data_IF_216463188515
#
_entry.id   IF_216463188515
#
_cell.length_a   1.000
_cell.length_b   1.000
_cell.length_c   1.000
_cell.angle_alpha   90.00
_cell.angle_beta   90.00
_cell.angle_gamma   90.00
#
_symmetry.space_group_name_H-M   'P 1'
#
loop_
_entity.id
_entity.type
_entity.pdbx_description
1 polymer ?
#
# COMPACT_ATOMS: atom_id res chain seq x y z
N UNK A 1 14.80 12.27 -5.87
CA UNK A 1 14.59 13.13 -4.90
C UNK A 1 13.72 12.21 -3.95
N UNK A 2 14.03 11.54 -2.74
CA UNK A 2 13.36 10.61 -2.00
C UNK A 2 11.30 11.26 -2.47
N UNK A 3 10.99 9.99 -2.58
CA UNK A 3 9.43 9.80 -2.74
C UNK A 3 8.67 9.59 -0.89
N UNK A 4 9.79 9.30 -0.20
CA UNK A 4 8.75 9.22 1.05
C UNK A 4 10.45 9.08 1.86
N UNK A 5 10.03 9.58 2.87
CA UNK A 5 11.37 9.59 4.23
C UNK A 5 10.65 9.46 5.50
N UNK A 6 10.59 9.17 6.21
CA UNK A 6 10.33 8.58 7.59
C UNK A 6 11.79 8.59 8.63
N UNK A 7 11.84 9.72 9.72
CA UNK A 7 12.61 10.02 10.23
C UNK A 7 12.13 9.43 11.76
N UNK A 8 12.94 9.13 12.24
CA UNK A 8 12.65 8.82 14.12
C UNK A 8 11.20 8.21 14.33
N UNK A 9 10.84 7.88 13.60
CA UNK A 9 9.43 7.39 13.84
C UNK A 9 9.25 6.27 15.34
N UNK A 10 8.52 6.63 15.89
CA UNK A 10 7.95 5.83 17.24
C UNK A 10 6.74 5.98 17.37
N UNK A 11 6.01 4.75 17.36
CA UNK A 11 4.38 3.63 17.75
C UNK A 11 4.89 3.12 18.90
N UNK A 12 3.97 3.18 19.76
CA UNK A 12 3.52 1.90 21.15
C UNK A 12 2.23 1.95 21.81
N UNK A 13 1.55 1.14 21.54
CA UNK A 13 0.53 0.95 22.51
C UNK A 13 0.56 0.11 23.41
N UNK A 14 -0.41 0.80 24.33
CA UNK A 14 -0.49 0.63 26.28
C UNK A 14 -1.63 -0.62 25.77
N UNK A 15 -0.93 -1.51 26.92
CA UNK A 15 -1.88 -3.04 27.16
C UNK A 15 -1.98 -2.61 28.79
N UNK A 16 -2.94 -3.07 29.61
CA UNK A 16 -2.66 -3.43 30.75
C UNK A 16 -1.77 -3.92 32.07
N UNK A 17 -0.99 -4.32 31.20
CA UNK A 17 0.42 -5.27 31.48
C UNK A 17 1.68 -4.66 31.19
N UNK A 18 1.19 -4.14 29.77
CA UNK A 18 3.13 -3.46 29.32
C UNK A 18 2.59 -2.94 27.88
N UNK A 19 3.71 -1.86 28.02
CA UNK A 19 3.70 -1.21 26.86
C UNK A 19 4.92 -1.96 25.93
N UNK A 20 3.83 -2.32 24.61
CA UNK A 20 4.46 -2.49 23.04
C UNK A 20 4.54 -1.32 22.57
N UNK A 21 6.25 -1.15 22.04
CA UNK A 21 6.89 -0.74 21.22
C UNK A 21 6.81 -1.08 19.37
N UNK A 22 5.78 -0.90 19.00
CA UNK A 22 5.67 -1.30 17.69
C UNK A 22 6.82 -1.04 16.47
N UNK A 23 6.92 0.38 16.58
CA UNK A 23 7.75 1.22 16.08
C UNK A 23 8.22 1.91 16.74
N UNK A 24 10.06 1.82 17.01
CA UNK A 24 11.15 2.12 17.54
C UNK A 24 12.33 3.13 17.10
N UNK A 25 11.97 4.30 16.71
CA UNK A 25 13.13 5.08 16.03
C UNK A 25 12.85 4.19 14.93
N UNK A 26 12.31 4.42 13.91
CA UNK A 26 12.54 3.46 12.70
C UNK A 26 13.10 4.94 11.85
N UNK A 27 13.77 4.57 11.12
CA UNK A 27 13.97 5.60 9.77
C UNK A 27 14.14 5.11 8.49
N UNK A 28 13.48 5.11 7.86
CA UNK A 28 13.23 4.77 6.10
C UNK A 28 13.34 5.96 5.08
N UNK A 29 14.24 5.61 3.84
CA UNK A 29 14.16 6.58 2.88
C UNK A 29 13.51 6.01 1.86
N UNK A 30 12.61 6.18 0.84
CA UNK A 30 12.62 5.36 -0.26
C UNK A 30 12.42 6.40 -1.70
N UNK A 31 13.21 5.78 -2.34
CA UNK A 31 13.34 6.42 -3.52
C UNK A 31 12.14 6.36 -4.87
N UNK A 32 11.58 7.82 -5.13
CA UNK A 32 10.40 7.50 -6.05
C UNK A 32 10.78 6.59 -7.28
N UNK A 33 9.91 5.86 -7.75
CA UNK A 33 9.68 4.57 -8.39
C UNK A 33 10.23 3.57 -8.43
N UNK A 34 10.99 3.48 -7.06
CA UNK A 34 11.19 2.58 -6.13
C UNK A 34 10.53 1.23 -5.77
N UNK A 35 10.97 0.02 -6.21
CA UNK A 35 9.96 -0.82 -4.85
C UNK A 35 10.72 -1.29 -3.77
N UNK A 36 10.46 -1.41 -2.61
CA UNK A 36 10.87 -1.79 -1.67
C UNK A 36 10.11 -2.84 -0.96
N UNK A 37 10.64 -4.13 -0.35
CA UNK A 37 10.37 -4.80 0.51
C UNK A 37 10.26 -4.67 1.91
N UNK A 38 9.15 -4.53 3.07
CA UNK A 38 9.60 -4.38 4.21
C UNK A 38 9.80 -6.09 4.71
N UNK A 39 10.52 -6.53 5.07
CA UNK A 39 10.44 -7.97 6.02
C UNK A 39 10.77 -8.22 7.24
N UNK A 40 10.18 -9.47 7.92
CA UNK A 40 10.82 -9.43 9.17
C UNK A 40 9.67 -10.56 10.25
N UNK A 41 9.89 -11.11 10.89
CA UNK A 41 8.90 -12.00 11.84
C UNK A 41 7.74 -11.19 12.02
N UNK A 42 6.69 -12.27 12.13
CA UNK A 42 4.96 -11.19 12.90
C UNK A 42 5.84 -10.83 14.31
N UNK A 43 4.97 -9.63 13.92
CA UNK A 43 4.57 -8.80 15.42
C UNK A 43 5.56 -7.62 15.29
N UNK A 44 7.03 -7.61 14.94
CA UNK A 44 7.66 -6.77 14.44
C UNK A 44 7.43 -5.62 14.04
N UNK A 45 6.68 -4.95 13.56
CA UNK A 45 6.02 -3.85 13.50
C UNK A 45 5.72 -3.10 12.17
N UNK A 46 5.76 -4.25 11.37
CA UNK A 46 5.59 -3.31 9.34
C UNK A 46 4.55 -3.07 9.29
N UNK A 47 3.30 -3.63 9.39
CA UNK A 47 1.92 -3.21 9.31
C UNK A 47 1.66 -1.99 10.11
N UNK A 48 2.44 -1.77 11.55
CA UNK A 48 2.32 -0.18 11.87
C UNK A 48 3.15 1.15 11.29
N UNK A 49 4.17 0.44 10.46
CA UNK A 49 4.95 1.20 10.07
C UNK A 49 4.48 1.66 8.60
N UNK A 50 3.78 0.76 7.65
CA UNK A 50 3.42 1.09 6.85
C UNK A 50 2.21 2.06 7.16
N UNK A 51 1.22 1.69 7.97
CA UNK A 51 0.16 2.76 8.28
C UNK A 51 0.51 3.98 8.81
N UNK A 52 1.81 4.51 9.19
CA UNK A 52 2.39 5.52 9.42
C UNK A 52 2.71 6.15 8.36
N UNK A 53 3.03 5.74 7.29
CA UNK A 53 3.85 6.26 6.27
C UNK A 53 2.14 6.32 5.16
N UNK A 54 1.42 5.60 5.57
CA UNK A 54 -0.34 5.91 4.34
C UNK A 54 -0.38 6.37 5.20
N UNK A 55 -0.79 7.22 6.65
CA UNK A 55 -1.22 8.48 7.29
C UNK A 55 -2.71 7.65 7.67
N UNK A 56 -3.07 6.54 7.75
CA UNK A 56 -3.58 5.72 8.61
C UNK A 56 -3.77 5.18 9.91
N UNK A 57 -2.27 6.28 10.21
CA UNK A 57 -2.14 5.90 11.40
C UNK A 57 -0.68 7.07 12.33
N UNK A 58 -1.17 7.66 13.43
CA UNK A 58 -0.23 8.94 13.66
C UNK A 58 0.83 8.48 14.88
N UNK A 59 1.94 8.31 14.57
CA UNK A 59 3.29 8.22 15.30
C UNK A 59 3.03 9.16 16.49
N UNK A 60 3.93 8.23 17.53
CA UNK A 60 3.76 9.30 19.04
C UNK A 60 4.92 10.32 18.95
N UNK A 61 6.07 10.18 18.17
CA UNK A 61 7.27 10.85 17.51
C UNK A 61 7.83 10.64 16.39
N UNK A 62 8.36 11.41 15.57
CA UNK A 62 9.37 11.45 14.23
C UNK A 62 8.40 12.37 13.02
N UNK A 63 8.99 11.96 12.00
CA UNK A 63 8.52 12.68 11.18
C UNK A 63 8.27 11.70 10.11
N UNK A 64 7.20 11.92 9.03
CA UNK A 64 6.95 11.21 7.85
C UNK A 64 7.11 12.65 6.96
N UNK A 65 7.70 12.29 6.10
CA UNK A 65 7.87 13.48 4.55
C UNK A 65 7.24 12.16 3.40
N UNK A 66 6.40 13.11 2.41
CA UNK A 66 6.25 12.88 1.29
C UNK A 66 6.77 13.76 -0.01
N UNK A 67 7.46 13.05 -1.09
CA UNK A 67 7.71 14.07 -2.14
C UNK A 67 8.22 15.42 -1.88
N UNK A 68 8.85 15.25 -0.26
CA UNK A 68 9.60 16.30 0.49
C UNK A 68 8.40 16.98 1.32
N UNK A 69 7.06 16.99 1.39
CA UNK A 69 6.53 17.61 2.25
C UNK A 69 6.22 17.11 3.54
N UNK A 70 6.29 17.53 4.56
CA UNK A 70 6.33 16.87 6.16
C UNK A 70 4.52 16.75 5.81
N UNK A 71 3.90 15.66 6.44
CA UNK A 71 2.68 15.17 6.16
C UNK A 71 1.57 14.94 7.60
N UNK A 72 2.72 14.98 9.09
CA UNK A 72 2.39 14.46 10.20
C UNK A 72 1.22 15.75 10.87
N UNK A 73 1.74 16.88 10.45
CA UNK A 73 1.09 18.00 11.04
C UNK A 73 -0.06 18.61 10.30
N UNK A 74 -0.77 17.85 8.73
CA UNK A 74 -1.96 18.44 8.29
C UNK A 74 -3.10 18.27 9.00
N UNK A 75 -4.38 19.00 9.08
CA UNK A 75 -5.25 19.14 9.31
C UNK A 75 -5.86 17.86 8.82
N UNK A 76 -6.93 17.29 9.23
CA UNK A 76 -8.02 15.78 8.85
C UNK A 76 -8.16 15.93 7.72
N UNK A 77 -8.71 16.96 7.62
CA UNK A 77 -9.20 17.54 6.05
C UNK A 77 -8.35 17.44 5.02
N UNK A 78 -7.22 18.46 5.05
CA UNK A 78 -5.92 17.82 4.10
C UNK A 78 -5.22 16.71 4.28
N UNK A 79 -5.09 15.75 4.98
CA UNK A 79 -4.32 14.75 5.66
C UNK A 79 -5.90 13.84 4.78
N UNK A 80 -6.90 13.50 4.86
CA UNK A 80 -7.43 12.77 4.17
C UNK A 80 -7.36 12.92 2.23
N UNK A 81 -7.77 14.16 1.98
CA UNK A 81 -7.34 14.63 0.72
C UNK A 81 -6.31 14.08 0.20
N UNK A 82 -4.89 14.25 0.66
CA UNK A 82 -3.83 13.70 0.58
C UNK A 82 -3.51 12.62 0.47
N UNK A 83 -3.98 11.50 1.49
CA UNK A 83 -3.93 10.00 1.52
C UNK A 83 -4.74 10.02 0.42
N UNK A 84 -6.03 10.49 -0.41
CA UNK A 84 -6.52 9.77 -1.30
C UNK A 84 -5.75 9.88 -2.77
N UNK A 85 -4.96 11.36 -2.49
CA UNK A 85 -4.49 11.16 -3.99
C UNK A 85 -3.20 11.20 -3.94
N UNK A 86 -2.23 10.90 -2.96
CA UNK A 86 -1.17 10.10 -2.83
C UNK A 86 -0.70 8.34 -2.92
N UNK A 87 -1.70 7.72 -1.89
CA UNK A 87 -1.41 6.59 -1.61
C UNK A 87 -2.91 5.60 -2.33
N UNK A 88 -2.72 4.84 -2.64
CA UNK A 88 -3.09 3.70 -3.04
C UNK A 88 -2.52 2.38 -1.96
N UNK A 89 -3.33 1.92 -1.44
CA UNK A 89 -3.48 1.00 -0.41
C UNK A 89 -4.40 -0.70 -0.64
N UNK A 90 -3.45 -1.62 -0.70
CA UNK A 90 -3.97 -3.11 -1.16
C UNK A 90 -3.72 -3.59 0.41
N UNK A 91 -4.93 -4.21 1.02
CA UNK A 91 -4.78 -4.63 2.72
C UNK A 91 -4.47 -6.50 2.30
N UNK A 92 -4.15 -7.14 2.91
CA UNK A 92 -4.25 -8.43 3.38
C UNK A 92 -5.78 -9.15 2.57
N UNK A 93 -6.57 -8.56 3.60
CA UNK A 93 -7.81 -9.31 3.36
C UNK A 93 -8.98 -8.54 2.52
N UNK A 94 -7.83 -7.80 1.55
CA UNK A 94 -8.85 -7.68 0.16
C UNK A 94 -9.63 -6.16 0.76
N UNK A 95 -10.32 -5.83 1.86
CA UNK A 95 -11.19 -5.05 2.20
C UNK A 95 -12.19 -4.61 1.01
N UNK A 96 -12.78 -5.60 0.13
CA UNK A 96 -13.29 -4.92 -0.24
C UNK A 96 -15.26 -5.13 0.24
N UNK A 97 -16.21 -4.54 -0.16
CA UNK A 97 -17.38 -4.67 0.12
C UNK A 97 -18.41 -6.00 -0.80
N UNK A 98 -18.36 -6.62 -0.19
CA UNK A 98 -18.54 -8.05 -0.73
C UNK A 98 -20.03 -8.50 -1.45
N UNK A 99 -20.71 -7.67 -1.12
CA UNK A 99 -22.39 -7.05 -1.32
C UNK A 99 -22.48 -6.39 -2.54
N UNK A 100 -21.53 -5.47 -2.46
CA UNK A 100 -21.38 -4.30 -3.86
C UNK A 100 -20.56 -5.35 -4.98
N UNK A 101 -20.57 -4.71 -6.05
CA UNK A 101 -20.30 -4.78 -7.55
C UNK A 101 -18.89 -4.48 -7.36
N UNK A 102 -17.77 -5.00 -8.47
CA UNK A 102 -16.74 -4.39 -8.76
C UNK A 102 -16.85 -2.91 -9.32
N UNK A 103 -17.73 -2.29 -9.92
CA UNK A 103 -17.45 -1.66 -10.47
C UNK A 103 -17.65 -0.36 -9.20
N UNK A 104 -18.60 -0.66 -8.30
CA UNK A 104 -18.67 0.09 -6.99
C UNK A 104 -17.41 -0.02 -5.77
N UNK A 105 -16.65 -0.86 -5.97
CA UNK A 105 -15.99 -1.27 -5.17
C UNK A 105 -14.32 -0.49 -5.63
N UNK A 106 -14.41 -0.34 -7.14
CA UNK A 106 -13.39 0.28 -7.63
C UNK A 106 -13.70 1.62 -7.73
N UNK A 107 -14.80 2.21 -7.60
CA UNK A 107 -15.52 3.87 -7.76
C UNK A 107 -15.18 4.45 -6.46
N UNK A 108 -15.22 3.56 -5.13
CA UNK A 108 -14.85 4.13 -3.39
C UNK A 108 -14.19 5.20 -3.74
N UNK A 109 -13.15 5.69 -3.77
CA UNK A 109 -11.74 6.52 -4.22
C UNK A 109 -11.99 7.54 -4.83
N UNK A 110 -12.58 7.54 -6.12
CA UNK A 110 -12.85 8.27 -6.76
C UNK A 110 -14.23 9.04 -6.50
N UNK A 111 -15.16 8.66 -5.96
CA UNK A 111 -16.12 9.05 -4.43
C UNK A 111 -15.29 10.81 -3.56
N UNK A 112 -14.11 10.34 -3.28
CA UNK A 112 -13.39 11.67 -2.40
C UNK A 112 -12.58 12.31 -3.03
N UNK A 113 -12.40 11.68 -4.04
CA UNK A 113 -11.24 12.25 -4.92
C UNK A 113 -11.78 14.02 -5.85
N UNK A 114 -11.51 15.08 -5.16
CA UNK A 114 -12.31 16.59 -5.48
C UNK A 114 -11.40 16.69 -7.04
N UNK A 115 -10.32 16.45 -7.48
CA UNK A 115 -9.97 16.45 -8.60
C UNK A 115 -10.16 16.10 -10.03
N UNK A 116 -10.76 14.82 -9.76
CA UNK A 116 -11.40 14.35 -10.71
C UNK A 116 -13.05 14.21 -11.07
N UNK A 117 -13.42 14.57 -12.11
CA UNK A 117 -14.69 14.75 -12.29
C UNK A 117 -15.59 13.44 -12.60
N UNK A 118 -16.83 13.50 -12.38
CA UNK A 118 -17.59 12.65 -12.01
C UNK A 118 -18.00 11.96 -13.21
N UNK A 119 -17.72 12.47 -14.48
CA UNK A 119 -17.72 12.17 -15.92
C UNK A 119 -16.43 10.86 -16.20
N UNK A 120 -15.63 11.18 -15.64
CA UNK A 120 -14.24 10.44 -15.58
C UNK A 120 -14.29 9.16 -14.88
N UNK A 121 -14.99 9.15 -14.08
CA UNK A 121 -15.27 7.95 -13.18
C UNK A 121 -15.25 6.60 -14.00
N UNK A 122 -16.17 6.20 -14.64
CA UNK A 122 -16.97 5.44 -15.89
C UNK A 122 -15.72 4.78 -16.83
N UNK A 123 -15.06 5.94 -17.39
CA UNK A 123 -13.76 5.86 -18.42
C UNK A 123 -13.03 5.19 -17.45
N UNK A 124 -12.22 5.68 -16.45
CA UNK A 124 -11.11 5.49 -15.70
C UNK A 124 -11.53 4.00 -14.74
N UNK A 125 -12.56 3.63 -14.98
CA UNK A 125 -12.51 2.49 -13.91
C UNK A 125 -12.49 1.11 -15.10
N UNK A 126 -13.39 1.55 -16.35
CA UNK A 126 -12.98 0.27 -17.21
C UNK A 126 -11.62 0.48 -18.10
N UNK A 127 -11.06 1.05 -18.16
CA UNK A 127 -9.63 1.62 -18.34
C UNK A 127 -8.69 0.45 -17.59
N UNK A 128 -8.60 1.11 -16.34
CA UNK A 128 -8.16 0.07 -15.37
C UNK A 128 -8.49 -1.02 -15.33
N UNK A 129 -9.91 -1.90 -15.21
CA UNK A 129 -10.50 -2.99 -14.91
C UNK A 129 -9.93 -3.86 -16.42
N UNK A 130 -9.99 -2.63 -17.59
CA UNK A 130 -9.09 -3.51 -18.84
C UNK A 130 -7.67 -3.57 -18.92
N UNK A 131 -6.89 -2.78 -18.39
CA UNK A 131 -5.56 -3.34 -17.50
C UNK A 131 -5.38 -4.34 -16.67
N UNK A 132 -6.48 -4.55 -15.43
CA UNK A 132 -6.01 -5.98 -14.76
C UNK A 132 -7.10 -7.11 -15.11
N UNK A 133 -7.51 -7.34 -16.39
CA UNK A 133 -8.24 -8.51 -16.88
C UNK A 133 -9.70 -8.97 -16.19
N UNK A 134 -9.96 -7.97 -15.55
CA UNK A 134 -11.44 -7.75 -14.94
C UNK A 134 -12.77 -7.30 -15.66
N UNK A 135 -12.82 -6.99 -16.91
CA UNK A 135 -13.60 -6.03 -17.23
C UNK A 135 -15.13 -6.63 -17.03
N UNK A 136 -15.17 -8.03 -17.35
CA UNK A 136 -16.37 -8.79 -17.24
C UNK A 136 -16.99 -9.13 -15.88
N UNK A 137 -15.80 -8.68 -15.36
CA UNK A 137 -16.85 -9.03 -13.66
C UNK A 137 -17.34 -7.73 -13.56
N UNK A 138 -17.14 -6.10 -13.71
CA UNK A 138 -17.56 -5.33 -13.49
C UNK A 138 -18.89 -5.40 -12.82
N UNK A 139 -19.64 -6.06 -13.58
CA UNK A 139 -21.70 -6.15 -12.87
C UNK A 139 -21.29 -7.02 -11.84
N UNK A 140 -20.42 -7.89 -11.18
CA UNK A 140 -20.34 -8.99 -10.34
C UNK A 140 -20.40 -8.14 -8.93
N UNK A 141 -21.01 -9.28 -8.11
CA UNK A 141 -20.90 -8.73 -6.72
C UNK A 141 -19.15 -9.60 -6.08
N UNK A 142 -18.40 -8.50 -5.59
CA UNK A 142 -16.93 -8.94 -4.96
C UNK A 142 -16.96 -9.99 -4.52
N UNK A 143 -18.04 -10.57 -3.42
CA UNK A 143 -18.14 -11.78 -2.39
C UNK A 143 -18.01 -13.21 -3.66
N UNK A 144 -18.58 -12.91 -4.66
CA UNK A 144 -18.48 -14.36 -6.07
C UNK A 144 -17.06 -14.38 -6.77
N UNK A 145 -16.49 -13.63 -6.67
CA UNK A 145 -15.17 -13.76 -7.26
C UNK A 145 -14.02 -14.70 -6.49
N UNK A 146 -13.22 -15.19 -7.28
CA UNK A 146 -12.09 -15.97 -6.21
C UNK A 146 -10.90 -14.92 -5.91
N UNK A 147 -10.23 -15.39 -4.91
CA UNK A 147 -8.91 -14.81 -4.41
C UNK A 147 -8.40 -14.02 -5.39
N UNK A 148 -7.92 -14.49 -6.74
CA UNK A 148 -7.10 -13.77 -7.31
C UNK A 148 -7.85 -12.74 -8.22
N UNK A 149 -9.14 -12.47 -8.32
CA UNK A 149 -10.01 -11.84 -8.85
C UNK A 149 -9.90 -10.94 -7.79
N UNK A 150 -10.21 -10.97 -6.60
CA UNK A 150 -10.66 -10.40 -5.50
C UNK A 150 -9.27 -9.30 -5.26
N UNK A 151 -8.33 -10.09 -6.17
CA UNK A 151 -6.89 -9.02 -5.41
C UNK A 151 -7.08 -8.37 -6.67
N UNK A 152 -6.96 -8.80 -7.88
CA UNK A 152 -6.79 -7.55 -8.72
C UNK A 152 -8.11 -6.46 -8.43
N UNK A 153 -9.18 -6.73 -8.24
CA UNK A 153 -10.02 -5.77 -7.92
C UNK A 153 -9.53 -4.45 -6.73
N UNK A 154 -8.87 -4.75 -5.68
CA UNK A 154 -8.00 -4.53 -4.93
C UNK A 154 -7.47 -3.64 -5.27
N UNK A 155 -6.26 -3.89 -6.21
CA UNK A 155 -4.79 -3.25 -6.81
C UNK A 155 -5.86 -2.82 -8.00
N UNK A 156 -7.23 -2.36 -8.31
CA UNK A 156 -7.76 -1.41 -9.31
C UNK A 156 -8.14 -0.08 -8.66
N UNK A 157 -8.83 -0.37 -6.94
CA UNK A 157 -9.14 0.25 -6.34
C UNK A 157 -7.96 1.21 -5.25
N UNK A 158 -7.18 1.12 -5.71
CA UNK A 158 -5.85 1.27 -4.84
C UNK A 158 -5.52 1.95 -6.06
N UNK A 159 -5.27 2.48 -7.07
CA UNK A 159 -4.80 2.60 -8.26
C UNK A 159 -5.54 3.75 -9.39
N UNK A 160 -7.00 3.31 -8.53
CA UNK A 160 -7.91 4.24 -9.69
C UNK A 160 -8.01 5.57 -9.88
N UNK A 161 -7.31 6.54 -9.08
CA UNK A 161 -6.93 7.84 -8.52
C UNK A 161 -5.90 8.05 -9.20
N UNK A 162 -4.87 7.33 -10.07
CA UNK A 162 -3.50 7.35 -10.25
C UNK A 162 -2.62 7.42 -9.09
N UNK A 163 -2.53 7.17 -8.30
CA UNK A 163 -1.74 7.39 -7.20
C UNK A 163 -0.59 6.77 -6.98
N UNK A 164 0.62 7.86 -7.09
CA UNK A 164 2.06 7.87 -7.11
C UNK A 164 2.98 6.84 -6.16
N UNK A 165 1.87 6.34 -5.22
CA UNK A 165 2.93 5.25 -4.05
C UNK A 165 1.60 4.04 -3.93
N UNK A 166 1.74 3.17 -4.14
CA UNK A 166 1.36 1.93 -3.19
C UNK A 166 2.01 1.58 -2.37
N UNK A 167 0.95 0.79 -0.95
CA UNK A 167 1.28 0.28 -0.16
C UNK A 167 0.46 -1.23 -0.08
N UNK A 168 1.26 -1.86 0.19
CA UNK A 168 0.66 -2.92 -0.22
C UNK A 168 1.16 -3.83 1.16
N UNK A 169 0.19 -4.36 2.79
CA UNK A 169 0.38 -5.14 3.41
C UNK A 169 0.00 -6.88 2.91
N UNK A 170 0.98 -7.52 2.91
CA UNK A 170 0.75 -8.89 2.18
C UNK A 170 0.39 -9.21 1.39
N UNK A 171 -0.08 -8.37 0.44
CA UNK A 171 -0.59 -8.61 -0.86
C UNK A 171 -0.97 -9.90 -1.43
N UNK A 172 -0.12 -10.99 -1.21
CA UNK A 172 -0.30 -12.42 -2.22
C UNK A 172 -0.42 -13.32 -0.51
N UNK A 173 -0.96 -13.03 0.81
CA UNK A 173 -0.87 -13.83 1.72
C UNK A 173 -2.03 -15.02 1.80
N UNK A 174 -3.02 -14.58 0.95
CA UNK A 174 -4.30 -15.62 0.50
C UNK A 174 -4.22 -16.30 -0.51
N UNK A 175 -3.30 -16.26 -1.67
CA UNK A 175 -3.32 -16.60 -2.65
C UNK A 175 -2.60 -18.01 -3.04
N UNK A 176 -2.91 -18.77 -3.96
CA UNK A 176 -1.98 -19.81 -4.54
C UNK A 176 -1.04 -19.60 -5.35
N UNK A 177 0.17 -20.26 -5.86
CA UNK A 177 1.35 -19.75 -6.02
C UNK A 177 1.17 -19.23 -7.65
N UNK A 178 0.54 -19.60 -8.24
CA UNK A 178 0.35 -19.00 -9.93
C UNK A 178 -0.77 -17.15 -9.85
N UNK A 179 -1.35 -17.80 -8.60
CA UNK A 179 -1.93 -15.94 -8.68
C UNK A 179 -1.05 -14.90 -7.90
N UNK A 180 0.01 -15.32 -6.60
CA UNK A 180 0.52 -14.72 -6.10
C UNK A 180 1.26 -14.20 -7.65
N UNK A 181 1.97 -15.22 -8.37
CA UNK A 181 3.34 -14.56 -9.37
C UNK A 181 2.10 -13.52 -10.03
N UNK A 182 1.28 -13.68 -10.26
CA UNK A 182 0.61 -12.77 -11.46
C UNK A 182 0.04 -11.35 -10.69
N UNK A 183 -0.42 -11.41 -9.53
CA UNK A 183 -0.41 -10.47 -8.78
C UNK A 183 1.31 -9.50 -8.89
N UNK A 184 2.57 -9.62 -8.56
CA UNK A 184 3.32 -9.42 -8.37
C UNK A 184 4.07 -8.73 -9.96
N UNK A 185 3.53 -9.54 -10.43
CA UNK A 185 3.78 -8.92 -12.17
C UNK A 185 3.10 -8.07 -12.55
N UNK A 186 1.96 -8.17 -11.89
CA UNK A 186 0.95 -6.58 -12.02
C UNK A 186 1.66 -5.09 -11.30
N UNK A 187 1.97 -5.96 -10.11
CA UNK A 187 2.18 -4.40 -9.04
C UNK A 187 4.08 -4.05 -9.42
N UNK A 188 4.78 -4.85 -10.08
CA UNK A 188 6.19 -4.86 -10.64
C UNK A 188 5.92 -3.85 -11.66
N UNK A 189 5.44 -4.39 -12.82
CA UNK A 189 4.66 -3.79 -13.66
C UNK A 189 4.30 -1.75 -13.61
N UNK A 190 3.26 -2.09 -12.54
CA UNK A 190 3.32 -0.40 -12.22
C UNK A 190 4.10 0.21 -11.72
N UNK A 191 5.00 -0.36 -10.40
CA UNK A 191 6.11 0.47 -10.73
C UNK A 191 7.08 0.98 -11.90
N UNK A 192 7.97 -0.20 -12.35
CA UNK A 192 8.66 -0.05 -13.68
C UNK A 192 8.14 0.70 -14.69
N UNK A 193 6.78 0.61 -15.24
CA UNK A 193 6.58 1.21 -16.18
C UNK A 193 5.21 2.09 -16.16
N UNK A 194 4.89 2.90 -15.10
CA UNK A 194 4.30 3.65 -14.88
C UNK A 194 4.90 4.48 -13.79
N UNK A 195 6.09 4.55 -13.15
CA UNK A 195 6.80 5.27 -12.27
C UNK A 195 6.11 5.10 -11.05
N UNK A 196 5.68 4.75 -10.36
CA UNK A 196 4.75 4.64 -8.90
C UNK A 196 5.84 3.78 -8.11
N UNK A 197 5.88 4.41 -6.67
CA UNK A 197 6.43 3.92 -5.64
C UNK A 197 5.92 2.92 -5.06
N UNK A 198 6.70 1.71 -4.72
CA UNK A 198 5.52 0.79 -4.31
C UNK A 198 6.35 -0.09 -3.23
N UNK A 199 5.51 -0.02 -1.90
CA UNK A 199 6.12 -0.57 -0.78
C UNK A 199 5.15 -1.59 -0.20
N UNK A 200 6.12 -2.79 0.06
CA UNK A 200 5.55 -4.04 0.26
C UNK A 200 5.81 -4.61 1.57
N UNK A 201 5.02 -4.76 2.67
CA UNK A 201 5.26 -5.44 3.75
C UNK A 201 5.04 -7.22 3.39
N UNK A 202 5.94 -8.13 3.83
CA UNK A 202 5.63 -9.01 3.52
C UNK A 202 6.58 -10.07 4.02
N UNK A 203 6.08 -11.71 4.71
CA UNK A 203 7.23 -12.49 5.14
C UNK A 203 7.22 -13.51 4.19
N UNK A 204 7.34 -13.50 3.02
CA UNK A 204 7.60 -14.53 1.31
C UNK A 204 9.01 -14.09 0.81
N UNK A 205 10.11 -14.62 0.88
CA UNK A 205 11.43 -14.20 0.62
C UNK A 205 10.81 -14.17 -0.91
N UNK A 206 10.04 -14.80 -1.68
CA UNK A 206 9.53 -15.15 -3.18
C UNK A 206 9.68 -14.27 -3.69
N UNK A 207 8.86 -13.21 -2.51
CA UNK A 207 7.76 -11.16 -3.26
C UNK A 207 9.12 -10.83 -2.82
N UNK A 208 9.71 -10.63 -1.46
CA UNK A 208 10.71 -9.55 -1.42
C UNK A 208 11.78 -9.56 -2.12
N UNK A 209 12.23 -10.68 -2.89
CA UNK A 209 13.52 -10.57 -4.27
C UNK A 209 13.16 -10.07 -5.34
N UNK A 210 11.99 -9.97 -5.46
CA UNK A 210 11.62 -9.11 -7.03
C UNK A 210 11.63 -7.46 -6.93
N UNK A 211 11.73 -6.88 -5.27
CA UNK A 211 11.85 -5.74 -5.39
C UNK A 211 13.27 -5.20 -5.38
N UNK A 212 13.28 -3.94 -5.57
CA UNK A 212 14.68 -3.11 -5.56
C UNK A 212 15.48 -3.41 -4.72
N UNK A 213 15.25 -3.04 -3.25
CA UNK A 213 15.36 -3.42 -2.10
C UNK A 213 15.05 -3.98 -1.09
N UNK A 214 15.35 -4.72 0.01
CA UNK A 214 14.93 -5.14 1.47
C UNK A 214 15.34 -4.65 2.15
N UNK A 215 14.17 -4.26 3.16
CA UNK A 215 14.70 -3.81 4.32
C UNK A 215 14.05 -4.99 5.54
N UNK A 216 14.65 -5.32 6.13
CA UNK A 216 14.77 -5.94 7.53
C UNK A 216 13.86 -5.24 8.57
N UNK A 217 13.49 -5.49 9.37
CA UNK A 217 12.80 -4.89 9.86
C UNK A 217 12.36 -6.04 11.42
N UNK A 218 12.67 -5.72 12.73
CA UNK A 218 12.99 -6.41 14.06
C UNK A 218 12.61 -5.65 15.11
N UNK A 219 11.80 -6.03 16.32
CA UNK A 219 11.13 -5.32 17.42
C UNK A 219 10.91 -3.94 16.77
N UNK A 220 10.18 -3.16 16.08
CA UNK A 220 9.84 -1.92 16.06
C UNK A 220 11.11 -1.12 15.25
N UNK A 221 12.41 -1.69 14.81
CA UNK A 221 13.26 -1.09 14.54
C UNK A 221 13.73 -1.76 12.41
N UNK A 222 14.43 -0.99 11.87
CA UNK A 222 15.04 -1.11 10.72
C UNK A 222 16.52 -1.62 11.19
N UNK A 223 16.73 -2.65 10.61
CA UNK A 223 18.28 -2.73 10.51
C UNK A 223 18.86 -3.29 8.97
N UNK A 224 19.91 -1.83 9.59
CA UNK A 224 20.58 -1.34 8.03
C UNK A 224 19.70 -0.08 7.53
N UNK A 225 20.50 0.37 6.91
CA UNK A 225 20.27 1.19 5.83
C UNK A 225 20.58 -0.17 4.65
N UNK A 226 19.07 -1.00 4.18
CA UNK A 226 19.42 -1.85 2.79
C UNK A 226 20.58 -1.72 2.28
N UNK A 227 21.54 -1.65 1.72
CA UNK A 227 22.64 -1.56 1.21
C UNK A 227 22.40 -3.12 0.31
N UNK A 228 21.98 -3.41 -0.51
CA UNK A 228 22.04 -4.92 -1.58
C UNK A 228 22.50 -5.82 -1.18
N UNK A 229 21.86 -6.53 -0.47
CA UNK A 229 22.39 -8.11 -0.10
C UNK A 229 22.73 -8.86 -1.28
N UNK A 230 23.96 -8.49 -2.18
CA UNK A 230 24.41 -9.17 -3.29
C UNK A 230 25.50 -10.45 -2.83
#
# INVERSE_FOLDING_TARGET
MPGITVTQACKSYETSHYTVKAVNHADLSVESGEAVAIVGPSGSGKSTLLNIIGLILKPDSGSVAVGGEEVLNMSDRRCSAFRNASFGYIVQDFALLDDETVYHNIRIPLLYNRQIKRREHKPRIREIAQKLDISDKLNRKAGKLSGGERQRVAIARAIVCDQPIILADEPTGSLDAANKANVMDILMRLCKESGKTLIIVTHDPSIAERCDRIVQMTDGRIEGNGENLT
#
